data_IF_258301391832
#
_entry.id   IF_258301391832
#
_cell.length_a   1.000
_cell.length_b   1.000
_cell.length_c   1.000
_cell.angle_alpha   90.00
_cell.angle_beta   90.00
_cell.angle_gamma   90.00
#
_symmetry.space_group_name_H-M   'P 1'
#
loop_
_entity.id
_entity.type
_entity.pdbx_description
1 polymer ?
#
# COMPACT_ATOMS: atom_id res chain seq x y z
N UNK A 1 3.14 5.95 12.93
CA UNK A 1 1.34 6.01 12.38
C UNK A 1 1.10 6.53 11.48
N UNK A 2 0.78 6.34 10.46
CA UNK A 2 0.50 7.30 8.51
C UNK A 2 -0.55 8.02 9.20
N UNK A 3 -1.78 7.49 8.91
CA UNK A 3 -3.48 8.30 9.30
C UNK A 3 -3.77 8.60 11.08
N UNK A 4 -2.60 8.44 11.71
CA UNK A 4 -2.94 8.70 13.24
C UNK A 4 -1.98 10.08 13.84
N UNK A 5 -1.43 10.34 12.39
CA UNK A 5 -0.55 11.53 12.38
C UNK A 5 -1.43 12.83 11.82
N UNK A 6 -0.81 13.57 13.40
CA UNK A 6 -1.78 15.21 13.32
C UNK A 6 -1.51 15.72 11.80
N UNK A 7 -0.54 15.58 11.19
CA UNK A 7 0.07 16.48 10.32
C UNK A 7 -0.76 16.14 9.08
N UNK A 8 -0.76 14.52 8.89
CA UNK A 8 -1.27 13.90 7.80
C UNK A 8 -2.88 14.15 7.83
N UNK A 9 -3.71 14.20 9.17
CA UNK A 9 -5.24 14.03 9.13
C UNK A 9 -5.25 15.80 8.98
N UNK A 10 -4.32 16.94 9.09
CA UNK A 10 -4.47 18.35 8.62
C UNK A 10 -4.43 18.18 7.40
N UNK A 11 -3.53 17.82 6.62
CA UNK A 11 -3.09 17.87 5.19
C UNK A 11 -4.15 17.28 4.43
N UNK A 12 -4.63 16.41 4.75
CA UNK A 12 -5.93 15.29 3.74
C UNK A 12 -7.22 16.36 4.22
N UNK A 13 -7.58 17.18 5.42
CA UNK A 13 -8.92 18.16 5.51
C UNK A 13 -8.48 18.78 4.77
N UNK A 14 -7.54 19.49 4.97
CA UNK A 14 -7.29 21.16 3.82
C UNK A 14 -7.33 21.12 2.22
N UNK A 15 -6.58 19.54 2.29
CA UNK A 15 -6.61 19.62 0.36
C UNK A 15 -7.65 18.74 -0.09
N UNK A 16 -8.25 17.11 0.59
CA UNK A 16 -9.12 16.31 -0.07
C UNK A 16 -9.88 16.03 0.26
N UNK A 17 -11.26 15.34 -0.53
CA UNK A 17 -12.65 15.13 0.18
C UNK A 17 -12.03 13.75 0.19
N UNK A 18 -12.19 13.24 1.84
CA UNK A 18 -11.56 11.91 2.12
C UNK A 18 -12.93 11.17 1.97
N UNK A 19 -12.42 9.79 2.06
CA UNK A 19 -12.85 8.76 2.08
C UNK A 19 -12.84 7.36 2.46
N UNK A 20 -13.55 6.25 2.77
CA UNK A 20 -13.33 4.79 2.89
C UNK A 20 -13.96 3.88 2.17
N UNK A 21 -13.08 3.06 1.93
CA UNK A 21 -13.73 1.56 1.12
C UNK A 21 -13.14 0.33 1.77
N UNK A 22 -14.27 -0.68 1.97
CA UNK A 22 -13.88 -1.93 2.40
C UNK A 22 -13.34 -2.47 1.45
N UNK A 23 -12.26 -3.19 1.22
CA UNK A 23 -11.55 -4.27 0.20
C UNK A 23 -11.94 -6.02 0.84
N UNK A 24 -12.88 -5.84 1.93
CA UNK A 24 -12.64 -7.09 2.68
C UNK A 24 -13.18 -8.48 1.46
N UNK A 25 -12.74 -9.96 1.29
CA UNK A 25 -13.13 -10.33 -0.02
C UNK A 25 -12.76 -9.73 -1.38
N UNK A 26 -11.95 -8.90 -1.60
CA UNK A 26 -11.93 -8.94 -2.80
C UNK A 26 -10.27 -9.36 -3.15
N UNK A 27 -10.59 -10.00 -4.23
CA UNK A 27 -9.53 -11.13 -5.20
C UNK A 27 -8.20 -10.71 -4.87
N UNK A 28 -7.41 -9.02 -5.14
CA UNK A 28 -6.07 -9.03 -4.57
C UNK A 28 -6.08 -8.23 -2.74
N UNK A 29 -6.93 -8.65 -2.32
CA UNK A 29 -6.90 -8.05 -1.04
C UNK A 29 -5.89 -9.37 -0.42
N UNK A 30 -5.01 -8.58 0.81
CA UNK A 30 -3.69 -9.31 1.12
C UNK A 30 -4.85 -10.17 2.93
N UNK A 31 -4.65 -11.25 3.39
CA UNK A 31 -4.53 -11.24 4.63
C UNK A 31 -3.83 -10.85 5.41
N UNK A 32 -4.04 -9.79 6.73
CA UNK A 32 -3.46 -9.25 7.30
C UNK A 32 -3.74 -9.66 9.11
N UNK A 33 -2.99 -9.96 10.05
CA UNK A 33 -3.60 -9.99 11.77
C UNK A 33 -4.40 -8.68 11.90
N UNK A 34 -5.50 -9.03 12.58
CA UNK A 34 -6.81 -8.22 12.69
C UNK A 34 -5.81 -7.42 14.66
N UNK A 35 -5.72 -6.04 13.90
CA UNK A 35 -5.22 -5.28 14.79
C UNK A 35 -6.52 -4.62 15.46
N UNK A 36 -5.92 -4.44 17.46
CA UNK A 36 -6.88 -3.86 18.14
C UNK A 36 -7.02 -2.46 17.98
N UNK A 37 -7.84 -1.78 18.12
CA UNK A 37 -8.22 -0.22 18.31
C UNK A 37 -7.11 0.29 18.83
N UNK A 38 -6.33 -0.14 20.18
CA UNK A 38 -5.67 0.51 20.46
C UNK A 38 -4.05 -0.46 20.75
N UNK A 39 -4.06 -1.05 19.36
CA UNK A 39 -2.92 -2.10 19.64
C UNK A 39 -1.88 -0.98 18.85
N UNK A 40 -0.74 -1.99 19.12
CA UNK A 40 0.39 -1.94 19.11
C UNK A 40 1.12 -1.16 17.71
N UNK A 41 0.98 -0.19 16.82
CA UNK A 41 1.30 0.30 16.34
C UNK A 41 3.40 -0.11 16.24
N UNK A 42 3.87 -0.86 14.94
CA UNK A 42 5.06 -1.26 14.79
C UNK A 42 5.75 -0.72 13.79
N UNK A 43 6.87 -0.09 13.81
CA UNK A 43 7.47 0.96 12.79
C UNK A 43 7.61 0.00 11.50
N UNK A 44 7.25 0.31 10.08
CA UNK A 44 7.57 -0.43 9.31
C UNK A 44 8.00 0.05 8.01
N UNK A 45 8.22 -0.14 6.98
CA UNK A 45 8.69 0.35 5.14
C UNK A 45 7.27 0.69 4.90
N UNK A 46 7.78 1.25 3.93
CA UNK A 46 6.58 2.16 2.57
C UNK A 46 6.49 0.81 1.92
N UNK A 47 5.10 0.73 1.31
CA UNK A 47 5.16 -0.60 0.64
C UNK A 47 4.62 -1.81 1.57
N UNK A 48 5.06 -1.70 3.37
CA UNK A 48 4.53 -3.20 3.67
C UNK A 48 2.97 -3.62 3.93
N UNK A 49 3.24 -4.69 3.28
CA UNK A 49 2.16 -5.22 2.94
C UNK A 49 0.70 -4.59 1.34
N UNK A 50 1.60 -4.73 0.62
CA UNK A 50 1.07 -4.05 -0.63
C UNK A 50 -0.27 -4.51 -1.27
N UNK A 51 -1.31 -5.66 -0.91
CA UNK A 51 -2.07 -6.26 -1.33
C UNK A 51 -2.90 -5.59 -0.45
N UNK A 52 -2.51 -4.61 0.80
CA UNK A 52 -3.92 -3.73 1.31
C UNK A 52 -3.46 -2.72 0.59
N UNK A 53 -4.01 -2.01 -0.11
CA UNK A 53 -4.27 -0.62 -0.56
C UNK A 53 -4.45 0.04 0.73
N UNK A 54 -3.40 0.92 0.79
CA UNK A 54 -3.30 2.32 1.88
C UNK A 54 -4.79 3.46 0.99
N UNK A 55 -4.26 3.43 0.26
CA UNK A 55 -4.62 5.14 -0.64
C UNK A 55 -5.17 4.66 -1.89
N UNK A 56 -6.00 5.26 -2.39
CA UNK A 56 -6.25 6.38 -3.76
C UNK A 56 -6.87 7.32 -3.84
N UNK A 57 -5.87 8.39 -4.75
CA UNK A 57 -6.13 9.79 -5.10
C UNK A 57 -6.55 9.74 -6.08
N UNK A 58 -8.17 10.35 -6.08
CA UNK A 58 -8.73 10.08 -8.05
C UNK A 58 -9.02 11.25 -8.10
N UNK A 59 -8.79 11.91 -9.20
CA UNK A 59 -9.85 13.37 -9.74
C UNK A 59 -11.55 13.57 -9.90
N UNK A 60 -11.94 14.76 -9.77
CA UNK A 60 -13.49 14.42 -9.43
C UNK A 60 -14.65 13.75 -10.23
N UNK A 61 -13.92 12.84 -11.32
CA UNK A 61 -14.34 12.36 -12.47
C UNK A 61 -13.84 10.69 -12.03
N UNK A 62 -13.35 10.51 -10.95
CA UNK A 62 -13.13 9.19 -10.44
C UNK A 62 -12.05 8.14 -11.11
N UNK A 63 -11.22 9.09 -12.13
CA UNK A 63 -9.57 9.17 -12.97
C UNK A 63 -8.55 8.91 -11.65
N UNK A 64 -7.67 7.82 -11.25
CA UNK A 64 -6.96 7.70 -10.78
C UNK A 64 -5.74 8.33 -10.95
N UNK A 65 -5.38 9.42 -10.41
CA UNK A 65 -4.12 9.89 -9.97
C UNK A 65 -2.81 9.50 -9.80
N UNK A 66 -3.19 9.14 -8.52
CA UNK A 66 -2.30 8.11 -7.92
C UNK A 66 -2.63 6.99 -6.91
N UNK A 67 -1.74 5.93 -6.48
CA UNK A 67 -2.09 4.70 -5.78
C UNK A 67 -1.24 4.08 -4.66
N UNK A 68 -1.11 4.15 -3.75
CA UNK A 68 -0.50 4.10 -2.63
C UNK A 68 -0.30 2.50 -1.92
N UNK A 69 0.10 1.27 -2.24
CA UNK A 69 0.26 0.38 -1.58
C UNK A 69 0.61 -0.15 -0.48
N UNK A 70 0.19 -0.87 0.70
CA UNK A 70 0.64 -0.93 2.06
C UNK A 70 0.65 0.25 2.83
N UNK A 71 1.46 0.22 4.13
CA UNK A 71 1.85 1.37 5.00
C UNK A 71 3.22 2.34 4.15
N UNK A 72 2.45 3.64 4.45
CA UNK A 72 3.51 4.89 4.17
C UNK A 72 3.70 5.25 5.14
N UNK A 73 4.57 6.11 5.41
CA UNK A 73 5.39 7.17 6.72
C UNK A 73 4.58 8.14 6.54
N UNK A 74 4.44 8.65 7.45
CA UNK A 74 3.35 10.01 7.77
C UNK A 74 3.88 11.22 7.17
N UNK A 75 5.10 11.08 6.61
CA UNK A 75 6.16 12.21 6.05
C UNK A 75 6.11 12.64 4.62
N UNK A 76 6.49 10.26 4.32
CA UNK A 76 6.44 10.30 2.62
C UNK A 76 4.85 10.68 2.10
N UNK A 77 4.15 10.19 2.69
CA UNK A 77 2.60 10.12 2.75
C UNK A 77 2.00 11.70 2.23
N UNK A 78 2.35 12.37 3.13
CA UNK A 78 2.20 14.17 2.13
C UNK A 78 3.31 14.56 1.16
N UNK A 79 4.31 14.21 1.18
CA UNK A 79 5.14 13.95 -0.15
C UNK A 79 4.90 13.83 -0.99
N UNK A 80 3.80 12.52 -1.36
CA UNK A 80 3.16 11.91 -2.38
C UNK A 80 1.53 12.22 -2.60
N UNK A 81 1.14 12.60 -1.42
CA UNK A 81 -0.18 13.50 -1.69
C UNK A 81 -0.14 15.15 -2.27
N UNK A 82 1.09 15.39 -2.29
CA UNK A 82 1.47 17.00 -3.01
C UNK A 82 1.78 16.53 -3.97
N UNK A 83 2.03 15.62 -4.60
CA UNK A 83 2.26 14.83 -5.94
C UNK A 83 1.74 14.37 -6.81
N UNK A 84 0.38 13.87 -6.21
CA UNK A 84 -0.79 13.84 -6.13
C UNK A 84 -2.05 14.62 -7.17
N UNK A 85 -1.55 16.30 -6.13
CA UNK A 85 -2.13 17.43 -6.28
C UNK A 85 -1.29 18.25 -7.96
N UNK A 86 -0.44 18.03 -8.52
CA UNK A 86 0.14 18.09 -9.22
C UNK A 86 -0.07 17.36 -10.66
N UNK A 87 -0.18 16.06 -10.55
CA UNK A 87 -1.13 15.26 -11.47
C UNK A 87 -2.11 15.92 -11.83
N UNK A 88 -2.98 16.09 -10.51
CA UNK A 88 -4.54 16.56 -11.07
C UNK A 88 -4.68 18.01 -11.99
N UNK A 89 -3.46 18.48 -11.48
CA UNK A 89 -3.26 19.64 -12.77
C UNK A 89 -2.92 19.53 -14.03
N UNK A 90 -2.12 18.61 -14.24
CA UNK A 90 -1.58 17.66 -15.48
C UNK A 90 -3.45 17.06 -16.24
N UNK A 91 -4.24 16.76 -15.43
CA UNK A 91 -5.31 16.19 -16.02
C UNK A 91 -6.40 17.26 -16.27
N UNK A 92 -6.38 18.26 -15.29
CA UNK A 92 -7.18 19.50 -15.52
C UNK A 92 -6.71 20.32 -16.52
N UNK A 93 -5.46 20.05 -17.46
CA UNK A 93 -4.77 21.27 -17.72
C UNK A 93 -5.61 20.92 -19.49
N UNK A 94 -5.21 22.22 -20.36
CA UNK A 94 -5.61 21.66 -21.48
C UNK A 94 -4.52 21.03 -22.57
N UNK A 95 -5.16 20.41 -23.16
CA UNK A 95 -4.45 19.74 -24.07
C UNK A 95 -4.97 18.23 -24.28
N UNK A 96 -4.51 17.19 -25.23
CA UNK A 96 -4.92 16.06 -25.71
C UNK A 96 -4.83 15.00 -24.44
N UNK A 97 -5.15 13.86 -24.45
CA UNK A 97 -5.47 12.73 -23.75
C UNK A 97 -4.23 12.26 -23.61
N UNK A 98 -3.58 11.88 -24.60
CA UNK A 98 -2.31 11.57 -24.88
C UNK A 98 -1.43 11.92 -24.10
N UNK A 99 -0.94 13.26 -24.46
CA UNK A 99 -0.01 14.33 -24.14
C UNK A 99 -0.35 14.49 -22.17
N UNK A 100 -1.32 14.43 -21.96
CA UNK A 100 -1.67 14.64 -20.54
C UNK A 100 -1.06 12.72 -20.01
N UNK A 101 -1.39 11.71 -20.84
CA UNK A 101 -1.36 10.56 -20.25
C UNK A 101 0.66 10.09 -20.44
N UNK A 102 1.57 11.10 -21.31
CA UNK A 102 2.90 11.21 -21.61
C UNK A 102 3.65 12.06 -20.10
N UNK A 103 2.73 12.96 -20.07
CA UNK A 103 3.31 13.75 -19.04
C UNK A 103 3.51 13.39 -17.61
N UNK A 104 2.09 12.38 -17.37
CA UNK A 104 1.83 11.98 -16.27
C UNK A 104 2.83 10.53 -16.20
N UNK A 105 3.29 9.73 -17.07
CA UNK A 105 4.29 8.52 -16.85
C UNK A 105 5.18 9.56 -16.49
N UNK A 106 6.26 10.53 -17.13
CA UNK A 106 7.67 10.90 -17.46
C UNK A 106 7.70 11.52 -15.63
N UNK A 107 6.26 12.31 -14.82
CA UNK A 107 6.02 12.77 -13.96
C UNK A 107 6.24 11.83 -12.94
N UNK A 108 6.10 10.45 -12.90
CA UNK A 108 6.04 9.41 -12.22
C UNK A 108 7.41 8.98 -11.81
N UNK A 109 7.86 8.65 -13.14
CA UNK A 109 9.78 8.28 -12.96
C UNK A 109 10.55 9.43 -12.54
N UNK A 110 10.19 10.61 -12.96
CA UNK A 110 10.70 12.05 -12.50
C UNK A 110 10.64 11.95 -10.86
N UNK A 111 9.12 11.64 -10.57
CA UNK A 111 9.26 11.54 -8.61
C UNK A 111 9.90 10.86 -7.60
N UNK A 112 10.56 9.92 -8.50
CA UNK A 112 11.20 8.46 -8.19
C UNK A 112 12.85 9.50 -7.85
N UNK A 113 13.50 10.49 -8.61
CA UNK A 113 14.70 11.12 -8.47
C UNK A 113 14.75 12.05 -7.22
N UNK A 114 13.65 12.35 -7.26
CA UNK A 114 13.80 13.79 -5.90
C UNK A 114 13.51 12.83 -4.80
N UNK A 115 12.87 11.89 -4.66
CA UNK A 115 12.77 10.96 -3.22
C UNK A 115 13.85 11.04 -2.41
N UNK A 116 13.48 11.83 -0.92
CA UNK A 116 15.21 12.09 -0.35
C UNK A 116 15.50 10.83 0.07
N UNK A 117 16.82 10.81 0.32
CA UNK A 117 17.14 9.44 1.01
C UNK A 117 16.72 8.64 2.35
N UNK A 118 15.85 9.38 3.18
CA UNK A 118 15.30 9.03 4.53
C UNK A 118 14.36 7.93 3.50
N UNK A 119 13.50 8.62 2.67
CA UNK A 119 12.62 8.04 2.17
C UNK A 119 12.48 6.65 1.47
N UNK A 120 13.54 7.05 0.42
CA UNK A 120 14.20 5.79 0.25
C UNK A 120 15.03 4.76 0.83
N UNK A 121 15.65 5.02 2.07
CA UNK A 121 15.81 4.42 3.43
C UNK A 121 14.31 3.40 4.25
N UNK A 122 13.26 4.23 3.85
CA UNK A 122 12.16 4.18 4.29
C UNK A 122 11.49 2.88 3.67
N UNK A 123 11.44 3.09 2.08
CA UNK A 123 10.95 2.14 1.27
C UNK A 123 12.14 1.07 0.68
N UNK A 124 12.88 0.48 1.55
CA UNK A 124 12.86 -0.74 1.52
C UNK A 124 12.14 -1.91 1.36
N UNK A 125 12.11 -2.72 0.51
CA UNK A 125 11.16 -4.07 0.09
C UNK A 125 11.50 -4.81 1.88
N UNK A 126 10.58 -5.23 2.04
CA UNK A 126 10.80 -6.34 3.50
C UNK A 126 11.41 -7.52 3.27
N UNK A 127 12.07 -7.84 4.35
CA UNK A 127 13.13 -9.06 3.72
C UNK A 127 12.37 -10.68 3.35
N UNK A 128 11.21 -10.58 4.06
CA UNK A 128 10.62 -12.09 3.58
C UNK A 128 9.72 -11.78 2.36
N UNK A 129 9.42 -10.85 2.01
CA UNK A 129 9.03 -10.09 0.57
C UNK A 129 10.09 -10.39 -0.16
N UNK A 130 10.84 -10.06 -0.62
CA UNK A 130 12.57 -10.03 -1.17
C UNK A 130 12.24 -11.68 -1.71
N UNK A 131 12.64 -11.98 0.02
CA UNK A 131 13.28 -13.79 -0.08
C UNK A 131 11.45 -14.57 -0.79
N UNK A 132 10.36 -14.31 -0.46
CA UNK A 132 9.68 -14.51 -1.68
C UNK A 132 9.41 -14.67 -3.23
N UNK A 133 9.60 -13.39 -3.32
CA UNK A 133 10.09 -12.85 -4.98
C UNK A 133 11.28 -13.54 -5.34
N UNK A 134 12.65 -13.93 -4.73
CA UNK A 134 13.41 -14.55 -5.30
C UNK A 134 13.27 -16.23 -5.18
N UNK A 135 12.56 -16.13 -4.23
CA UNK A 135 12.13 -18.04 -4.44
C UNK A 135 10.93 -18.55 -5.68
N UNK A 136 9.73 -17.64 -5.94
CA UNK A 136 8.82 -17.75 -6.39
C UNK A 136 8.96 -17.15 -8.14
N UNK A 137 9.54 -15.89 -8.37
CA UNK A 137 9.72 -14.98 -9.46
C UNK A 137 10.91 -14.56 -9.66
N UNK A 138 11.89 -15.46 -9.72
CA UNK A 138 13.60 -14.97 -9.43
C UNK A 138 13.28 -14.37 -10.88
N UNK A 139 13.57 -14.77 -11.76
CA UNK A 139 13.79 -14.51 -13.07
C UNK A 139 12.85 -13.47 -13.94
N UNK A 140 11.51 -13.50 -13.18
CA UNK A 140 9.94 -12.73 -14.16
C UNK A 140 9.62 -11.68 -12.84
N UNK A 141 9.78 -11.30 -11.74
CA UNK A 141 9.62 -10.26 -10.86
C UNK A 141 10.23 -8.85 -11.10
N UNK A 142 9.40 -7.60 -11.70
CA UNK A 142 9.87 -6.78 -11.91
C UNK A 142 10.51 -6.02 -10.69
N UNK A 143 10.45 -6.20 -9.70
CA UNK A 143 10.80 -5.94 -8.82
C UNK A 143 12.23 -6.61 -7.79
N UNK A 144 13.03 -7.31 -9.06
CA UNK A 144 14.10 -7.83 -8.77
C UNK A 144 15.08 -6.62 -9.80
N UNK A 145 16.21 -6.19 -9.28
CA UNK A 145 17.25 -5.14 -10.24
C UNK A 145 18.48 -6.31 -10.58
N UNK A 146 18.79 -7.31 -10.10
CA UNK A 146 19.97 -8.04 -10.26
C UNK A 146 19.13 -9.49 -9.59
N UNK A 147 19.43 -10.10 -10.36
CA UNK A 147 19.18 -12.01 -10.13
C UNK A 147 20.10 -12.51 -9.50
N UNK A 148 21.16 -12.21 -9.81
CA UNK A 148 22.17 -13.43 -8.89
C UNK A 148 22.64 -12.58 -8.11
N UNK A 149 22.34 -11.35 -7.30
CA UNK A 149 22.34 -10.56 -5.81
C UNK A 149 21.11 -11.28 -5.28
N UNK A 150 19.55 -11.28 -6.30
CA UNK A 150 18.31 -12.12 -5.60
C UNK A 150 18.91 -13.21 -5.03
N UNK A 151 19.28 -14.10 -5.88
CA UNK A 151 19.47 -15.37 -5.42
C UNK A 151 19.93 -15.73 -4.11
N UNK A 152 20.91 -14.67 -3.69
CA UNK A 152 21.47 -14.95 -2.69
C UNK A 152 20.79 -15.59 -1.19
N UNK A 153 19.50 -14.61 -1.12
CA UNK A 153 18.34 -14.92 -0.33
C UNK A 153 17.85 -16.55 -0.22
N UNK A 154 18.15 -17.16 -1.15
CA UNK A 154 17.63 -18.53 -1.35
C UNK A 154 18.90 -19.29 -0.66
N UNK A 155 20.37 -18.74 0.28
CA UNK A 155 20.75 -19.29 1.12
C UNK A 155 20.38 -19.57 2.17
N UNK A 156 20.53 -20.49 3.33
CA UNK A 156 20.65 -20.66 4.25
C UNK A 156 20.94 -19.65 5.60
N UNK A 157 19.96 -18.59 5.91
CA UNK A 157 20.62 -17.20 6.27
C UNK A 157 20.82 -16.01 5.56
N UNK A 158 20.62 -16.28 4.48
CA UNK A 158 20.66 -15.15 3.45
C UNK A 158 20.12 -13.88 3.21
N UNK A 159 20.99 -12.75 3.09
CA UNK A 159 20.09 -11.56 3.25
C UNK A 159 20.28 -11.06 2.04
N UNK A 160 19.71 -10.35 1.36
CA UNK A 160 19.77 -9.77 0.04
C UNK A 160 20.97 -8.25 0.04
N UNK A 161 21.88 -8.68 -0.76
CA UNK A 161 22.58 -6.95 -0.81
C UNK A 161 21.57 -6.03 -1.17
N UNK A 162 22.20 -4.87 -1.04
CA UNK A 162 21.70 -3.68 -1.13
C UNK A 162 22.12 -3.38 -2.97
N UNK A 163 20.65 -2.77 -3.66
CA UNK A 163 20.60 -3.16 -5.11
C UNK A 163 20.53 -4.55 -5.51
N UNK A 164 19.88 -5.32 -4.98
CA UNK A 164 19.15 -7.04 -4.98
C UNK A 164 17.91 -6.32 -5.75
N UNK A 165 17.13 -5.49 -4.97
CA UNK A 165 15.63 -5.39 -5.17
C UNK A 165 15.63 -3.90 -5.39
N UNK A 166 14.45 -3.39 -6.18
CA UNK A 166 13.85 -2.01 -6.00
C UNK A 166 13.00 -1.80 -5.06
N UNK A 167 13.65 -0.34 -4.30
CA UNK A 167 12.26 -0.02 -3.63
C UNK A 167 11.34 0.27 -4.24
N UNK A 168 10.32 -0.36 -2.93
CA UNK A 168 8.96 0.12 -3.16
C UNK A 168 8.41 1.61 -3.69
N UNK A 169 8.88 2.11 -2.99
CA UNK A 169 8.53 3.95 -3.68
C UNK A 169 8.96 4.07 -5.30
N UNK A 170 10.26 3.05 -5.94
CA UNK A 170 10.19 2.98 -7.71
C UNK A 170 9.50 1.81 -7.53
N UNK A 171 9.25 0.82 -6.95
CA UNK A 171 8.07 -0.03 -7.39
C UNK A 171 6.50 0.72 -8.11
N UNK A 172 5.91 1.51 -6.90
CA UNK A 172 5.04 2.17 -7.11
C UNK A 172 4.79 3.29 -8.49
N UNK A 173 5.76 3.90 -8.29
CA UNK A 173 5.75 5.01 -9.36
C UNK A 173 6.31 4.65 -10.98
N UNK A 174 6.84 3.47 -11.00
CA UNK A 174 7.31 2.51 -12.47
C UNK A 174 5.70 1.76 -12.85
N UNK A 175 5.11 1.02 -11.87
CA UNK A 175 3.68 0.78 -12.04
C UNK A 175 2.98 1.88 -12.55
N UNK A 176 2.62 2.68 -11.81
CA UNK A 176 1.69 3.82 -11.94
C UNK A 176 2.03 4.61 -13.15
N UNK A 177 3.39 4.72 -13.50
CA UNK A 177 3.90 5.58 -14.57
C UNK A 177 3.28 4.46 -16.10
N UNK A 178 2.88 3.08 -15.91
CA UNK A 178 2.21 2.31 -16.99
C UNK A 178 0.73 2.76 -17.01
N UNK A 179 0.24 3.24 -16.30
CA UNK A 179 -1.36 2.96 -15.88
C UNK A 179 -1.85 4.53 -15.77
N UNK A 180 -1.52 5.71 -17.06
CA UNK A 180 -1.52 7.03 -16.97
C UNK A 180 -3.31 7.36 -16.73
N UNK A 181 -3.71 8.15 -15.47
CA UNK A 181 -5.23 8.45 -15.35
C UNK A 181 -6.13 7.22 -16.16
N UNK A 182 -6.05 6.30 -15.81
CA UNK A 182 -7.26 5.14 -15.83
C UNK A 182 -8.29 5.79 -14.75
N UNK A 183 -9.39 5.55 -15.12
CA UNK A 183 -10.87 5.18 -14.59
C UNK A 183 -10.68 4.28 -13.28
N UNK A 184 -10.86 4.27 -12.31
CA UNK A 184 -11.15 3.78 -11.25
C UNK A 184 -11.48 1.98 -11.35
N UNK A 185 -12.17 2.09 -12.17
CA UNK A 185 -12.98 0.68 -12.92
C UNK A 185 -12.07 -0.08 -13.83
N UNK A 186 -11.12 0.43 -14.27
CA UNK A 186 -10.47 -0.11 -14.90
C UNK A 186 -8.66 -0.38 -14.52
N UNK A 187 -8.46 0.24 -13.24
CA UNK A 187 -7.35 -0.11 -12.70
C UNK A 187 -7.17 -1.01 -11.99
N UNK A 188 -6.13 -2.12 -12.79
CA UNK A 188 -5.94 -3.39 -12.59
C UNK A 188 -5.27 -3.09 -10.72
N UNK A 189 -5.52 -3.31 -9.90
CA UNK A 189 -5.38 -3.30 -8.61
C UNK A 189 -4.34 -4.71 -8.11
N UNK A 190 -4.99 -5.72 -8.63
CA UNK A 190 -4.19 -7.05 -8.54
C UNK A 190 -3.14 -7.09 -8.91
N UNK A 191 -2.87 -6.70 -10.40
CA UNK A 191 -1.53 -6.20 -10.86
C UNK A 191 -0.69 -5.62 -10.50
N UNK A 192 -1.17 -4.13 -10.07
CA UNK A 192 -0.40 -3.56 -9.93
C UNK A 192 0.30 -2.89 -8.12
N UNK A 193 -0.65 -3.95 -7.52
CA UNK A 193 -0.09 -4.48 -6.23
C UNK A 193 0.76 -6.10 -5.75
N UNK A 194 1.13 -6.83 -6.68
CA UNK A 194 1.68 -8.03 -7.20
C UNK A 194 2.99 -7.82 -6.49
N UNK A 195 3.39 -7.51 -5.59
CA UNK A 195 4.62 -8.07 -5.07
C UNK A 195 4.61 -8.56 -3.74
N UNK A 196 6.11 -9.31 -3.14
CA UNK A 196 5.25 -9.97 -1.79
C UNK A 196 4.66 -10.88 -1.69
N UNK A 197 4.27 -11.26 -0.21
CA UNK A 197 3.58 -12.41 0.48
C UNK A 197 2.21 -11.76 0.03
N UNK A 198 1.21 -12.45 -0.24
CA UNK A 198 -0.36 -12.57 0.48
C UNK A 198 -1.06 -11.81 1.43
N UNK A 199 0.12 -12.89 2.84
CA UNK A 199 -0.01 -12.65 3.97
C UNK A 199 0.70 -12.16 4.38
N UNK A 200 -0.01 -10.91 5.74
CA UNK A 200 0.70 -10.00 5.93
C UNK A 200 0.49 -10.14 7.62
N UNK A 201 1.22 -11.04 8.50
CA UNK A 201 1.45 -10.97 9.61
C UNK A 201 2.26 -10.32 10.73
N UNK A 202 2.42 -9.30 11.52
CA UNK A 202 4.07 -8.87 12.01
C UNK A 202 3.39 -9.44 13.71
N UNK A 203 2.50 -10.11 14.45
CA UNK A 203 1.56 -10.09 15.44
C UNK A 203 2.00 -9.04 16.11
N UNK A 204 1.89 -8.03 15.84
CA UNK A 204 2.09 -6.36 16.32
C UNK A 204 1.44 -6.51 18.12
N UNK A 205 0.68 -7.13 18.11
CA UNK A 205 -0.21 -6.77 18.99
C UNK A 205 -0.35 -8.35 20.49
N UNK A 206 0.56 -9.05 19.75
CA UNK A 206 1.69 -10.17 20.46
C UNK A 206 2.90 -9.57 21.04
N UNK A 207 3.10 -8.89 20.46
CA UNK A 207 4.64 -8.55 21.17
C UNK A 207 4.68 -7.79 22.36
N UNK A 208 5.68 -8.53 23.27
CA UNK A 208 6.03 -8.04 24.07
C UNK A 208 7.01 -7.12 24.38
N UNK A 209 7.71 -6.23 25.31
CA UNK A 209 8.30 -4.78 25.57
C UNK A 209 9.34 -4.97 25.12
N UNK A 210 10.47 -6.62 24.99
CA UNK A 210 11.78 -6.75 23.91
C UNK A 210 11.10 -7.12 22.80
N UNK A 211 9.70 -6.81 22.22
CA UNK A 211 9.64 -7.03 20.75
C UNK A 211 9.79 -9.00 20.12
N UNK A 212 9.65 -9.61 21.36
CA UNK A 212 9.23 -11.00 20.84
C UNK A 212 8.17 -11.19 21.02
N UNK A 213 8.06 -11.93 19.79
CA UNK A 213 6.18 -12.24 19.73
C UNK A 213 5.98 -13.52 20.47
N UNK A 214 4.62 -13.27 21.06
CA UNK A 214 4.12 -14.37 22.41
C UNK A 214 3.66 -15.65 21.70
N UNK A 215 3.89 -16.83 21.96
CA UNK A 215 3.44 -17.72 22.03
C UNK A 215 2.29 -17.80 20.92
N UNK A 216 1.04 -17.09 21.87
CA UNK A 216 -0.16 -17.29 21.52
C UNK A 216 -0.59 -16.44 19.97
N UNK A 217 0.56 -15.72 19.73
CA UNK A 217 0.13 -15.36 18.66
C UNK A 217 -0.44 -16.13 17.17
N UNK A 218 -0.19 -17.47 17.48
CA UNK A 218 -0.35 -18.95 16.43
C UNK A 218 -2.07 -18.56 16.16
N UNK A 219 -2.61 -18.01 17.23
CA UNK A 219 -4.52 -18.04 17.69
C UNK A 219 -4.84 -16.96 17.51
N UNK A 220 -3.80 -15.88 16.87
CA UNK A 220 -4.34 -14.43 16.55
C UNK A 220 -5.32 -14.50 15.60
N UNK A 221 -6.71 -13.56 15.25
CA UNK A 221 -7.52 -13.46 14.36
C UNK A 221 -6.91 -12.76 13.25
N UNK A 222 -7.56 -13.22 12.17
CA UNK A 222 -7.19 -13.18 10.69
C UNK A 222 -8.09 -12.71 9.78
N UNK A 223 -8.03 -11.27 8.85
CA UNK A 223 -8.74 -10.87 8.37
C UNK A 223 -8.31 -10.73 6.96
N UNK A 224 -9.24 -10.72 5.86
CA UNK A 224 -8.69 -11.28 4.58
C UNK A 224 -9.54 -12.44 4.01
N UNK A 225 -8.40 -12.42 2.64
CA UNK A 225 -9.36 -13.53 1.71
C UNK A 225 -8.63 -14.92 2.12
N UNK A 226 -9.24 -15.29 2.83
CA UNK A 226 -8.48 -17.17 3.09
C UNK A 226 -9.00 -17.78 1.96
N UNK A 227 -8.15 -18.32 1.72
CA UNK A 227 -8.25 -19.93 0.70
C UNK A 227 -8.88 -20.51 1.22
N UNK A 228 -10.21 -21.08 0.78
CA UNK A 228 -11.38 -21.20 1.28
C UNK A 228 -11.38 -22.29 3.08
N UNK A 229 -11.32 -22.13 4.00
CA UNK A 229 -11.77 -22.69 5.44
C UNK A 229 -12.44 -22.24 6.39
N UNK A 230 -13.67 -21.96 6.33
CA UNK A 230 -14.07 -21.04 7.76
C UNK A 230 -14.88 -19.98 7.57
N UNK A 231 -16.07 -19.78 6.79
CA UNK A 231 -17.37 -18.79 7.56
C UNK A 231 -17.04 -17.65 8.07
N UNK A 232 -17.42 -16.87 8.43
CA UNK A 232 -18.22 -15.97 9.27
C UNK A 232 -17.70 -14.85 9.49
N UNK A 233 -17.53 -13.15 8.89
CA UNK A 233 -17.31 -12.03 9.70
C UNK A 233 -18.71 -11.51 9.41
N UNK A 234 -19.82 -11.95 8.99
CA UNK A 234 -21.00 -11.25 8.54
C UNK A 234 -22.52 -11.31 9.52
N UNK A 235 -22.98 -10.01 9.87
CA UNK A 235 -24.40 -10.25 9.97
C UNK A 235 -25.09 -9.99 9.26
N UNK A 236 -26.05 -11.14 9.55
CA UNK A 236 -27.11 -11.33 8.05
C UNK A 236 -27.67 -10.22 7.68
N UNK A 237 -26.97 -8.82 8.43
CA UNK A 237 -28.06 -7.93 7.64
C UNK A 237 -26.95 -7.23 6.78
N UNK A 238 -25.54 -7.28 6.45
CA UNK A 238 -24.56 -6.85 5.55
C UNK A 238 -24.35 -5.60 6.25
N UNK A 239 -24.79 -4.70 7.61
CA UNK A 239 -24.01 -3.88 8.30
C UNK A 239 -22.92 -4.14 8.55
N UNK A 240 -21.90 -3.18 8.63
CA UNK A 240 -20.03 -2.69 9.24
C UNK A 240 -20.71 -2.69 10.87
N UNK A 241 -20.58 -3.52 11.44
CA UNK A 241 -19.91 -3.17 12.72
C UNK A 241 -18.93 -2.15 13.04
N UNK A 242 -18.95 -0.90 13.59
CA UNK A 242 -18.29 -0.03 14.35
C UNK A 242 -17.28 0.65 13.11
N UNK A 243 -17.53 1.34 12.23
CA UNK A 243 -16.61 2.36 11.73
C UNK A 243 -16.39 3.34 12.74
N UNK A 244 -14.65 3.28 13.05
CA UNK A 244 -13.95 4.55 14.37
C UNK A 244 -14.59 5.65 14.23
N UNK A 245 -15.08 5.71 15.56
CA UNK A 245 -15.92 7.20 16.12
C UNK A 245 -14.29 8.18 15.69
N UNK A 246 -13.15 7.92 15.58
CA UNK A 246 -12.07 8.93 15.34
C UNK A 246 -12.04 9.43 14.05
N UNK A 247 -11.87 9.14 12.87
CA UNK A 247 -12.18 9.32 11.39
C UNK A 247 -13.47 10.39 10.95
N UNK A 248 -14.38 9.72 11.60
CA UNK A 248 -16.09 10.18 11.28
C UNK A 248 -15.70 11.80 12.14
N UNK A 249 -15.03 11.96 13.07
CA UNK A 249 -14.72 13.33 13.44
C UNK A 249 -13.86 14.58 13.15
N UNK A 250 -13.00 13.31 12.53
CA UNK A 250 -12.15 14.24 11.11
C UNK A 250 -12.75 14.54 10.02
N UNK A 251 -14.34 13.85 9.58
CA UNK A 251 -15.06 14.20 8.64
C UNK A 251 -14.64 13.67 7.57
N UNK A 252 -13.94 12.42 7.55
CA UNK A 252 -13.55 11.21 6.49
C UNK A 252 -15.02 10.25 6.61
N UNK A 253 -15.85 10.39 5.36
CA UNK A 253 -16.67 9.33 4.99
C UNK A 253 -16.85 7.98 4.21
N UNK A 254 -17.57 7.50 5.13
CA UNK A 254 -17.48 5.76 4.69
C UNK A 254 -18.39 5.52 3.76
N UNK A 255 -17.97 4.76 1.91
CA UNK A 255 -18.55 4.50 1.13
C UNK A 255 -19.11 2.77 1.06
N UNK A 256 -20.00 2.16 0.81
CA UNK A 256 -20.19 0.75 0.74
C UNK A 256 -19.60 0.97 -0.48
N UNK A 257 -19.63 -1.09 -0.98
CA UNK A 257 -19.32 -1.06 -2.31
C UNK A 257 -20.55 -0.59 -3.03
N UNK A 258 -19.90 -0.19 -4.57
CA UNK A 258 -20.94 0.35 -5.43
C UNK A 258 -21.89 -1.08 -6.03
N UNK A 259 -22.30 -1.38 -6.23
CA UNK A 259 -23.57 -2.07 -6.75
C UNK A 259 -22.95 -2.30 -8.22
#
# INVERSE_FOLDING_TARGET
>A
MSLSNESVLSYLKNNYVCGTYDITGQPYAGMSGRHEINGNAVRTTNGAGPHNIQMFVLASDGTVLHCLPGYWDSQDLIEELGFAQQLNQVWLSSGSLEQKRQKFSRMQLAHIAKHPPAMVARSQMQGFDQQYEARTRLNTSDTILNTALAAQTLQMGGKAPAGAFKTTDVIMHERMAQRPFLPYSQFDVMAYSDYGKKKYDKHEDYRNSRGQVDSSARFAPELGTKEDTRKSAYSPDGRIKNVSGYLNRHGIKSFGPAR
#
